data_IF_042244129891
#
_entry.id   IF_042244129891
#
_cell.length_a   1.000
_cell.length_b   1.000
_cell.length_c   1.000
_cell.angle_alpha   90.00
_cell.angle_beta   90.00
_cell.angle_gamma   90.00
#
_symmetry.space_group_name_H-M   'P 1'
#
loop_
_entity.id
_entity.type
_entity.pdbx_description
1 polymer ?
#
# COMPACT_ATOMS: atom_id res chain seq x y z
N UNK A 1 9.96 3.19 1.22
CA UNK A 1 8.66 3.69 0.45
C UNK A 1 8.17 5.04 0.66
N UNK A 2 7.50 5.29 -0.36
CA UNK A 2 6.66 6.79 -0.45
C UNK A 2 5.48 6.55 0.21
N UNK A 3 4.66 7.28 1.40
CA UNK A 3 3.89 7.31 1.84
C UNK A 3 2.11 7.21 0.72
N UNK A 4 2.61 7.42 -0.12
CA UNK A 4 1.43 8.07 -1.30
C UNK A 4 1.03 6.31 -2.28
N UNK A 5 1.47 5.18 -1.63
CA UNK A 5 1.08 3.75 -1.41
C UNK A 5 0.41 3.15 -0.11
N UNK A 6 0.36 4.20 0.87
CA UNK A 6 -0.40 3.38 1.90
C UNK A 6 -0.56 2.57 2.74
N UNK A 7 0.66 1.62 2.15
CA UNK A 7 0.77 -0.05 2.47
C UNK A 7 2.03 0.28 4.11
N UNK A 8 2.68 1.10 4.04
CA UNK A 8 3.99 1.25 5.07
C UNK A 8 4.01 0.45 6.30
N UNK A 9 3.23 1.09 7.21
CA UNK A 9 2.94 0.29 8.69
C UNK A 9 2.35 -1.67 8.67
N UNK A 10 1.44 -1.47 7.38
CA UNK A 10 1.34 -2.74 7.27
C UNK A 10 2.43 -4.03 6.87
N UNK A 11 3.27 -3.23 6.19
CA UNK A 11 4.57 -4.28 5.60
C UNK A 11 5.12 -4.46 7.03
N UNK A 12 5.21 -3.41 7.32
CA UNK A 12 6.07 -3.44 8.48
C UNK A 12 5.83 -4.57 9.59
N UNK A 13 4.22 -4.13 9.89
CA UNK A 13 3.72 -5.59 11.03
C UNK A 13 4.05 -6.47 10.34
N UNK A 14 3.95 -7.33 9.35
CA UNK A 14 4.14 -8.16 8.58
C UNK A 14 5.29 -8.89 8.69
N UNK A 15 6.47 -7.88 8.07
CA UNK A 15 7.57 -8.04 8.50
C UNK A 15 8.15 -8.82 9.75
N UNK A 16 7.55 -8.24 10.96
CA UNK A 16 8.07 -7.84 12.61
C UNK A 16 7.47 -9.35 12.55
N UNK A 17 6.28 -10.11 12.22
CA UNK A 17 5.09 -11.05 12.71
C UNK A 17 6.20 -12.24 11.73
N UNK A 18 6.86 -12.28 10.46
CA UNK A 18 7.58 -13.04 10.07
C UNK A 18 9.37 -13.74 10.59
N UNK A 19 9.72 -12.29 10.75
CA UNK A 19 10.73 -12.41 11.69
C UNK A 19 10.36 -12.97 12.72
N UNK A 20 9.74 -12.49 13.43
CA UNK A 20 9.75 -13.54 15.10
C UNK A 20 9.69 -14.82 14.58
N UNK A 21 8.49 -14.97 13.81
CA UNK A 21 8.13 -16.76 13.58
C UNK A 21 9.88 -17.39 12.91
N UNK A 22 10.69 -16.79 11.98
CA UNK A 22 11.92 -17.58 11.67
C UNK A 22 12.32 -17.14 12.80
N UNK A 23 12.41 -16.81 13.46
CA UNK A 23 13.44 -16.36 14.56
C UNK A 23 13.48 -17.41 15.51
N UNK A 24 11.98 -17.82 16.10
CA UNK A 24 11.85 -19.11 17.05
C UNK A 24 11.61 -20.23 16.52
N UNK A 25 11.83 -20.47 15.15
CA UNK A 25 12.09 -22.00 14.36
C UNK A 25 13.60 -22.44 14.29
N UNK A 26 14.43 -21.32 13.75
CA UNK A 26 15.68 -21.80 13.63
C UNK A 26 16.53 -21.91 14.46
N UNK A 27 17.68 -22.48 14.92
CA UNK A 27 18.65 -22.54 15.77
C UNK A 27 19.51 -21.38 15.76
N UNK A 28 19.81 -20.90 14.30
CA UNK A 28 21.13 -20.10 13.74
C UNK A 28 19.98 -18.95 13.04
N UNK A 29 20.39 -17.86 13.82
CA UNK A 29 19.36 -16.62 13.60
C UNK A 29 20.14 -15.92 11.88
N UNK A 30 21.16 -16.26 11.86
CA UNK A 30 21.39 -15.73 10.66
C UNK A 30 21.23 -16.25 9.37
N UNK A 31 20.57 -17.81 9.73
CA UNK A 31 19.85 -18.46 8.45
C UNK A 31 18.53 -17.87 8.27
N UNK A 32 17.74 -17.09 9.61
CA UNK A 32 16.44 -16.73 10.18
C UNK A 32 16.46 -15.98 9.25
N UNK A 33 17.43 -14.95 9.32
CA UNK A 33 17.23 -13.17 8.95
C UNK A 33 17.70 -13.90 7.27
N UNK A 34 17.92 -14.30 6.78
CA UNK A 34 18.57 -14.39 5.15
C UNK A 34 17.39 -14.87 4.53
N UNK A 35 16.75 -15.44 5.18
CA UNK A 35 15.36 -16.43 4.75
C UNK A 35 13.98 -15.43 4.65
N UNK A 36 13.72 -14.61 5.87
CA UNK A 36 13.36 -13.63 6.30
C UNK A 36 13.45 -12.67 5.20
N UNK A 37 14.74 -12.27 4.74
CA UNK A 37 14.99 -11.02 3.82
C UNK A 37 14.57 -11.33 2.36
N UNK A 38 14.74 -12.71 2.26
CA UNK A 38 14.35 -13.55 0.77
C UNK A 38 13.07 -13.55 0.42
N UNK A 39 11.97 -13.80 1.97
CA UNK A 39 10.52 -13.64 1.24
C UNK A 39 10.11 -12.09 1.34
N UNK A 40 10.42 -11.10 2.20
CA UNK A 40 9.99 -9.86 2.27
C UNK A 40 10.63 -8.98 1.59
N UNK A 41 11.49 -9.27 0.21
CA UNK A 41 11.57 -8.80 -0.86
C UNK A 41 11.10 -8.84 -1.96
N UNK A 42 10.98 -10.25 -2.46
CA UNK A 42 9.51 -10.87 -3.18
C UNK A 42 7.99 -10.27 -3.16
N UNK A 43 7.85 -10.21 -1.69
CA UNK A 43 6.74 -9.49 -1.62
C UNK A 43 6.34 -8.09 -1.55
N UNK A 44 7.27 -7.50 -0.89
CA UNK A 44 7.62 -6.01 -1.07
C UNK A 44 7.57 -5.17 -2.40
N UNK A 45 8.33 -5.66 -3.28
CA UNK A 45 7.89 -5.58 -4.55
C UNK A 45 7.24 -4.47 -5.36
N UNK A 46 5.97 -5.15 -5.44
CA UNK A 46 4.68 -4.52 -5.93
C UNK A 46 4.60 -3.27 -5.13
N UNK A 47 4.52 -3.60 -3.82
CA UNK A 47 3.73 -2.53 -2.68
C UNK A 47 5.04 -1.36 -2.97
N UNK A 48 6.37 -1.47 -2.88
CA UNK A 48 6.95 -0.39 -3.54
C UNK A 48 7.18 0.57 -4.87
N UNK A 49 7.06 -0.46 -5.76
CA UNK A 49 6.71 -0.44 -7.31
C UNK A 49 5.57 0.66 -7.45
N UNK A 50 4.51 0.40 -6.75
CA UNK A 50 2.73 0.92 -7.02
C UNK A 50 3.16 2.63 -5.76
N UNK A 51 4.09 2.60 -4.83
CA UNK A 51 4.43 3.67 -3.83
C UNK A 51 4.93 4.63 -4.69
N UNK A 52 5.98 3.96 -5.42
CA UNK A 52 7.39 4.80 -6.26
C UNK A 52 6.26 5.73 -7.55
N UNK A 53 5.31 4.60 -8.03
CA UNK A 53 4.51 5.59 -9.09
C UNK A 53 3.27 6.51 -8.84
N UNK A 54 2.66 5.93 -8.05
CA UNK A 54 1.88 7.09 -6.77
C UNK A 54 2.02 8.09 -6.44
N UNK A 55 3.84 8.31 -6.00
CA UNK A 55 4.75 9.49 -5.43
C UNK A 55 4.86 10.53 -7.14
N UNK A 56 5.38 9.60 -8.17
CA UNK A 56 5.36 10.28 -9.64
C UNK A 56 4.71 10.82 -9.93
N UNK A 57 3.48 9.74 -9.92
CA UNK A 57 2.29 10.94 -10.54
C UNK A 57 1.49 11.79 -9.61
N UNK A 58 1.61 11.76 -8.60
CA UNK A 58 0.73 12.72 -7.72
C UNK A 58 1.66 14.00 -7.73
N UNK A 59 2.61 13.44 -7.75
CA UNK A 59 3.68 14.96 -7.74
C UNK A 59 4.31 15.35 -8.93
N UNK A 60 3.57 15.20 -9.82
CA UNK A 60 3.75 15.23 -11.47
C UNK A 60 3.39 16.69 -11.66
N UNK A 61 3.74 17.73 -13.39
CA UNK A 61 3.09 18.68 -13.48
C UNK A 61 1.69 18.01 -13.73
N UNK A 62 1.01 17.09 -14.04
CA UNK A 62 0.17 16.78 -14.66
C UNK A 62 -0.83 16.27 -13.46
N UNK A 63 -0.66 16.37 -12.12
CA UNK A 63 -1.01 15.42 -10.74
C UNK A 63 -2.63 15.81 -10.65
N UNK A 64 -2.86 17.26 -10.63
CA UNK A 64 -3.96 17.62 -10.28
C UNK A 64 -4.80 17.47 -11.52
N UNK A 65 -4.35 17.77 -13.15
CA UNK A 65 -5.51 16.66 -14.27
C UNK A 65 -5.82 15.55 -13.82
N UNK A 66 -4.63 14.65 -13.49
CA UNK A 66 -5.02 13.19 -12.87
C UNK A 66 -5.98 12.77 -11.97
N UNK A 67 -6.03 13.77 -11.31
CA UNK A 67 -7.01 13.40 -9.71
C UNK A 67 -8.15 13.67 -9.94
N UNK A 68 -8.12 15.11 -10.91
CA UNK A 68 -9.55 14.85 -11.35
C UNK A 68 -10.22 14.17 -12.04
N UNK A 69 -9.62 13.74 -13.23
CA UNK A 69 -10.11 12.72 -14.26
C UNK A 69 -10.40 11.22 -13.22
N UNK A 70 -9.51 10.87 -12.39
CA UNK A 70 -9.41 9.98 -11.20
C UNK A 70 -11.51 9.95 -10.61
N UNK A 71 -11.77 11.00 -10.27
CA UNK A 71 -13.29 11.69 -9.35
C UNK A 71 -14.05 11.33 -10.49
N UNK A 72 -13.83 11.94 -11.45
CA UNK A 72 -14.85 11.94 -12.15
C UNK A 72 -15.05 10.52 -13.20
N UNK A 73 -13.93 9.44 -13.28
CA UNK A 73 -14.08 8.23 -13.67
C UNK A 73 -15.38 7.52 -12.52
N UNK A 74 -15.05 7.65 -11.08
CA UNK A 74 -15.43 7.03 -10.31
C UNK A 74 -17.35 7.55 -10.17
N UNK A 75 -17.33 9.15 -10.30
CA UNK A 75 -18.60 9.35 -10.11
C UNK A 75 -19.37 8.98 -11.73
N UNK A 76 -18.93 8.56 -12.76
CA UNK A 76 -19.11 8.29 -13.77
C UNK A 76 -19.38 6.36 -13.64
N UNK A 77 -19.34 5.75 -12.73
CA UNK A 77 -19.00 4.43 -12.41
C UNK A 77 -20.50 4.21 -11.69
N UNK A 78 -21.07 5.55 -10.91
CA UNK A 78 -21.92 5.72 -9.96
C UNK A 78 -22.28 4.51 -9.17
N UNK A 79 -21.99 4.41 -7.61
CA UNK A 79 -22.19 3.75 -6.61
C UNK A 79 -23.38 5.03 -5.89
N UNK A 80 -24.41 4.35 -6.03
CA UNK A 80 -25.60 5.18 -5.16
C UNK A 80 -25.29 5.42 -3.42
N UNK A 81 -24.81 6.51 -3.06
CA UNK A 81 -24.93 6.77 -1.91
C UNK A 81 -25.98 6.87 -1.00
N UNK A 82 -25.66 5.85 0.06
CA UNK A 82 -26.91 5.76 0.88
C UNK A 82 -26.92 6.76 1.71
N UNK A 83 -26.72 8.46 1.48
CA UNK A 83 -26.62 9.17 2.43
C UNK A 83 -28.10 10.05 1.34
N UNK A 84 -29.06 9.95 1.36
CA UNK A 84 -30.00 10.94 0.64
C UNK A 84 -31.16 11.15 1.90
N UNK A 85 -30.84 11.27 3.16
CA UNK A 85 -31.37 11.53 4.45
C UNK A 85 -31.27 13.11 4.93
N UNK A 86 -30.62 14.29 4.59
CA UNK A 86 -30.40 15.16 5.24
C UNK A 86 -30.55 16.40 4.42
N UNK A 87 -31.48 16.30 4.10
CA UNK A 87 -31.90 17.72 2.89
C UNK A 87 -33.41 17.83 2.15
N UNK A 88 -34.04 17.43 3.79
CA UNK A 88 -35.76 17.85 3.65
C UNK A 88 -35.72 17.80 4.83
N UNK A 89 -35.77 18.44 5.71
CA UNK A 89 -36.80 18.93 7.13
C UNK A 89 -36.36 20.74 7.27
#
# INVERSE_FOLDING_TARGET
MSPFGGDGVNNAMLDAAELARLLSERADWLEAVAEYERLMFVRVAESAEGAADAAATLLSQDGQALTLATYRSHAATGQPTACRAVRRA
#
